data_IF_474001969000
#
_entry.id   IF_474001969000
#
_cell.length_a   1.000
_cell.length_b   1.000
_cell.length_c   1.000
_cell.angle_alpha   90.00
_cell.angle_beta   90.00
_cell.angle_gamma   90.00
#
_symmetry.space_group_name_H-M   'P 1'
#
loop_
_entity.id
_entity.type
_entity.pdbx_description
1 polymer ?
#
# COMPACT_ATOMS: atom_id res chain seq x y z
N UNK A 1 11.41 15.96 24.03
CA UNK A 1 10.67 15.73 22.85
C UNK A 1 11.35 15.10 21.97
N UNK A 2 12.72 14.90 21.34
CA UNK A 2 13.48 14.36 20.58
C UNK A 2 13.16 12.72 20.44
N UNK A 3 12.91 11.95 21.28
CA UNK A 3 12.85 10.73 21.19
C UNK A 3 10.89 10.36 20.96
N UNK A 4 10.31 11.33 21.60
CA UNK A 4 8.70 11.14 21.25
C UNK A 4 8.79 11.31 19.70
N UNK A 5 9.47 12.18 18.84
CA UNK A 5 9.52 12.43 17.75
C UNK A 5 9.99 11.51 16.99
N UNK A 6 11.11 10.64 16.99
CA UNK A 6 11.64 9.79 16.42
C UNK A 6 10.48 8.09 16.59
N UNK A 7 9.82 7.81 17.65
CA UNK A 7 8.70 7.02 17.79
C UNK A 7 7.71 7.05 16.78
N UNK A 8 7.01 8.66 16.56
CA UNK A 8 6.15 8.98 15.75
C UNK A 8 6.54 9.16 14.51
N UNK A 9 7.68 9.16 13.55
CA UNK A 9 7.75 9.21 12.79
C UNK A 9 8.09 8.11 12.13
N UNK A 10 8.47 6.59 12.72
CA UNK A 10 8.67 4.92 12.81
C UNK A 10 7.49 4.65 12.58
N UNK A 11 6.28 5.03 13.75
CA UNK A 11 4.89 4.96 13.78
C UNK A 11 4.03 5.47 12.39
N UNK A 12 4.41 6.56 11.56
CA UNK A 12 3.71 7.02 10.79
C UNK A 12 4.27 6.34 9.33
N UNK A 13 5.32 5.82 9.47
CA UNK A 13 5.36 4.95 7.83
C UNK A 13 5.08 3.67 8.54
N UNK A 14 4.93 3.21 9.19
CA UNK A 14 4.62 1.48 9.54
C UNK A 14 3.35 1.53 9.34
N UNK A 15 2.61 2.05 9.82
CA UNK A 15 0.88 2.69 10.52
C UNK A 15 0.38 2.84 8.30
N UNK A 16 1.05 3.31 8.34
CA UNK A 16 1.12 4.11 6.67
C UNK A 16 1.01 2.91 5.33
N UNK A 17 1.89 1.97 5.47
CA UNK A 17 2.33 0.93 5.04
C UNK A 17 1.65 -0.07 5.38
N UNK A 18 0.89 -0.41 6.80
CA UNK A 18 0.15 -1.41 6.95
C UNK A 18 -1.29 -1.08 6.32
N UNK A 19 -1.30 -0.05 6.45
CA UNK A 19 -3.19 0.48 5.81
C UNK A 19 -2.84 0.23 4.45
N UNK A 20 -2.13 0.64 3.47
CA UNK A 20 -1.86 0.70 2.23
C UNK A 20 -1.98 -1.22 2.00
N UNK A 21 -0.95 -1.79 2.72
CA UNK A 21 -1.48 -2.91 2.13
C UNK A 21 -2.76 -3.97 2.56
N UNK A 22 -3.03 -3.81 3.79
CA UNK A 22 -4.71 -4.00 3.89
C UNK A 22 -5.68 -3.27 2.99
N UNK A 23 -5.49 -2.08 2.47
CA UNK A 23 -6.70 -1.70 1.33
C UNK A 23 -6.00 -2.50 0.01
N UNK A 24 -5.04 -2.71 -0.47
CA UNK A 24 -4.66 -3.35 -1.42
C UNK A 24 -5.10 -4.98 -1.39
N UNK A 25 -4.99 -5.42 -0.17
CA UNK A 25 -5.35 -7.04 0.02
C UNK A 25 -7.17 -6.65 -0.48
N UNK A 26 -7.50 -5.97 0.39
CA UNK A 26 -9.08 -5.55 0.17
C UNK A 26 -9.68 -4.97 -1.23
N UNK A 27 -8.71 -4.40 -1.95
CA UNK A 27 -9.15 -4.01 -3.65
C UNK A 27 -8.86 -5.32 -4.26
N UNK A 28 -8.13 -6.02 -4.05
CA UNK A 28 -7.71 -6.92 -4.78
C UNK A 28 -8.79 -8.19 -4.92
N UNK A 29 -9.01 -8.38 -3.43
CA UNK A 29 -9.89 -9.57 -2.99
C UNK A 29 -11.44 -9.10 -3.48
N UNK A 30 -11.83 -7.82 -3.81
CA UNK A 30 -13.38 -7.39 -4.57
C UNK A 30 -13.59 -7.18 -5.78
N UNK A 31 -12.19 -7.55 -6.25
CA UNK A 31 -12.17 -8.17 -7.39
C UNK A 31 -12.26 -9.41 -8.10
N UNK A 32 -11.94 -9.90 -7.65
CA UNK A 32 -11.92 -11.31 -8.24
C UNK A 32 -13.17 -12.16 -8.71
N UNK A 33 -12.83 -12.81 -9.48
CA UNK A 33 -14.25 -13.41 -10.46
C UNK A 33 -14.73 -13.75 -9.12
N UNK A 34 -15.81 -14.09 -9.14
CA UNK A 34 -16.86 -14.50 -7.94
C UNK A 34 -17.73 -13.48 -7.43
N UNK A 35 -16.69 -12.27 -6.65
CA UNK A 35 -16.80 -11.11 -5.75
C UNK A 35 -17.40 -10.13 -6.45
N UNK A 36 -16.41 -9.35 -7.46
CA UNK A 36 -16.49 -8.56 -8.52
C UNK A 36 -17.82 -7.40 -7.53
N UNK A 37 -17.25 -6.86 -6.48
CA UNK A 37 -18.15 -5.83 -5.73
C UNK A 37 -18.67 -4.40 -6.85
N UNK A 38 -19.30 -4.26 -6.54
CA UNK A 38 -20.07 -2.94 -7.11
C UNK A 38 -18.82 -1.84 -6.75
N UNK A 39 -18.48 -0.45 -7.40
CA UNK A 39 -17.67 0.76 -7.71
C UNK A 39 -18.37 1.27 -5.95
N UNK A 40 -19.35 1.77 -5.68
CA UNK A 40 -19.46 2.23 -4.62
C UNK A 40 -19.37 1.34 -2.99
N UNK A 41 -19.50 -0.13 -3.31
CA UNK A 41 -19.17 -1.01 -2.08
C UNK A 41 -18.02 -1.22 -1.91
N UNK A 42 -17.30 -1.56 -3.20
CA UNK A 42 -15.66 -1.18 -2.97
C UNK A 42 -15.08 -0.19 -2.21
N UNK A 43 -15.40 1.33 -2.61
CA UNK A 43 -15.15 2.45 -1.92
C UNK A 43 -15.55 1.93 -0.74
N UNK A 44 -17.24 2.33 -0.19
CA UNK A 44 -17.36 1.58 1.07
C UNK A 44 -15.65 0.68 2.02
N UNK A 45 -15.72 -0.33 1.46
CA UNK A 45 -14.98 -1.46 1.64
C UNK A 45 -13.83 -0.68 2.24
N UNK A 46 -13.01 0.01 1.50
CA UNK A 46 -11.82 0.03 1.79
C UNK A 46 -12.08 1.60 1.89
N UNK A 47 -12.91 2.28 2.61
CA UNK A 47 -13.31 3.57 4.12
C UNK A 47 -13.10 2.66 5.53
N UNK A 48 -13.53 1.17 5.31
CA UNK A 48 -13.88 0.61 6.27
C UNK A 48 -12.58 0.23 6.34
N UNK A 49 -11.98 -0.55 5.88
CA UNK A 49 -10.21 -0.55 5.96
C UNK A 49 -9.26 0.38 6.12
N UNK A 50 -9.50 1.18 5.92
CA UNK A 50 -8.77 2.66 6.32
C UNK A 50 -9.44 3.09 7.49
N UNK A 51 -10.19 3.00 7.65
CA UNK A 51 -11.10 3.31 9.45
C UNK A 51 -10.55 2.22 10.22
N UNK A 52 -10.43 1.00 9.82
CA UNK A 52 -9.86 0.46 10.74
C UNK A 52 -8.06 0.11 11.28
N UNK A 53 -7.70 0.49 10.53
CA UNK A 53 -6.18 0.74 10.26
C UNK A 53 -5.95 1.95 11.52
N UNK A 54 -6.74 3.06 10.87
CA UNK A 54 -6.81 4.75 11.80
C UNK A 54 -7.44 4.12 13.06
N UNK A 55 -8.20 3.07 13.54
CA UNK A 55 -8.38 2.48 14.99
C UNK A 55 -7.07 1.71 15.39
N UNK A 56 -6.64 0.98 14.79
CA UNK A 56 -5.38 0.24 14.87
C UNK A 56 -4.41 1.10 15.28
N UNK A 57 -4.22 2.08 14.50
CA UNK A 57 -2.98 3.17 14.69
C UNK A 57 -3.34 4.46 16.05
N UNK A 58 -4.35 4.63 15.96
CA UNK A 58 -4.68 5.19 17.17
C UNK A 58 -5.14 4.65 18.66
N UNK A 59 -4.99 3.36 18.14
CA UNK A 59 -5.22 2.75 19.92
C UNK A 59 -3.70 3.00 20.58
N UNK A 60 -2.34 2.93 19.27
CA UNK A 60 -0.93 2.56 19.80
C UNK A 60 -0.38 4.00 19.56
N UNK A 61 -0.91 5.25 19.07
CA UNK A 61 -0.44 6.47 18.80
C UNK A 61 -1.49 7.61 18.58
N UNK A 62 -0.76 8.98 18.59
CA UNK A 62 -1.48 10.54 18.85
C UNK A 62 -2.64 10.42 17.61
N UNK A 63 -3.67 11.14 17.66
CA UNK A 63 -4.61 11.37 16.52
C UNK A 63 -3.39 12.39 15.55
N UNK A 64 -2.58 12.95 15.66
CA UNK A 64 -1.65 13.76 14.54
C UNK A 64 -1.19 12.09 13.85
N UNK A 65 -0.41 11.33 14.54
CA UNK A 65 0.60 10.15 13.74
C UNK A 65 -0.66 9.43 12.82
N UNK A 66 -1.83 8.65 13.30
CA UNK A 66 -2.66 8.42 12.61
C UNK A 66 -3.47 9.15 11.21
N UNK A 67 -3.22 10.66 11.51
CA UNK A 67 -3.72 11.11 10.21
C UNK A 67 -2.34 11.08 9.27
N UNK A 68 -1.15 11.63 9.56
CA UNK A 68 -0.06 11.57 9.13
C UNK A 68 0.53 10.25 8.40
N UNK A 69 -0.09 8.75 9.31
CA UNK A 69 -0.29 7.20 8.38
C UNK A 69 -0.78 7.57 7.50
N UNK A 70 -2.05 7.93 7.53
CA UNK A 70 -3.40 7.71 6.67
C UNK A 70 -2.73 8.84 5.12
N UNK A 71 -2.06 9.89 5.57
CA UNK A 71 -1.44 10.74 4.72
C UNK A 71 -0.02 10.00 3.77
N UNK A 72 0.71 8.66 4.64
CA UNK A 72 1.47 8.23 3.70
C UNK A 72 0.22 7.25 3.15
N UNK A 73 -0.49 6.45 3.56
CA UNK A 73 -0.89 5.60 2.84
C UNK A 73 -1.95 5.77 1.61
N UNK A 74 -2.28 7.28 1.56
CA UNK A 74 -2.38 8.27 0.64
C UNK A 74 -1.72 8.42 -0.18
N UNK A 75 -0.08 8.79 -0.43
CA UNK A 75 0.67 8.61 -0.97
C UNK A 75 1.26 7.21 -1.44
N UNK A 76 1.12 6.11 -0.74
CA UNK A 76 1.46 4.88 -1.59
C UNK A 76 0.61 4.51 -2.54
N UNK A 77 -0.86 4.75 -2.39
CA UNK A 77 -2.10 4.66 -2.94
C UNK A 77 -1.89 5.38 -4.26
N UNK A 78 -1.66 6.36 -4.46
CA UNK A 78 -1.07 6.99 -6.02
C UNK A 78 -0.26 5.80 -6.88
N UNK A 79 -0.10 4.75 -6.08
CA UNK A 79 0.75 3.73 -7.72
C UNK A 79 -0.52 3.12 -8.29
N UNK A 80 -1.95 3.20 -7.60
CA UNK A 80 -2.84 2.83 -8.15
C UNK A 80 -4.23 4.07 -8.51
N UNK A 81 -4.12 4.98 -8.14
CA UNK A 81 -5.00 6.14 -7.85
C UNK A 81 -4.60 6.67 -9.33
N UNK A 82 -3.47 6.38 -9.75
CA UNK A 82 -2.98 6.77 -11.25
C UNK A 82 -3.49 5.91 -12.07
N UNK A 83 -4.25 4.98 -11.92
CA UNK A 83 -5.28 3.87 -12.93
C UNK A 83 -6.17 4.39 -13.26
N UNK A 84 -6.94 5.53 -12.42
CA UNK A 84 -8.19 6.09 -12.05
C UNK A 84 -8.15 7.25 -12.67
N UNK A 85 -6.88 8.04 -12.68
CA UNK A 85 -6.71 9.20 -13.51
C UNK A 85 -6.06 9.36 -14.75
N UNK A 86 -5.55 8.53 -15.52
CA UNK A 86 -5.11 8.12 -16.43
C UNK A 86 -6.00 7.81 -17.39
N UNK A 87 -6.23 8.78 -18.69
CA UNK A 87 -6.51 8.89 -19.69
C UNK A 87 -6.42 7.60 -20.81
N UNK A 88 -7.03 7.14 -21.25
CA UNK A 88 -6.95 6.41 -22.27
C UNK A 88 -5.55 5.90 -23.27
N UNK A 89 -4.98 7.10 -23.54
CA UNK A 89 -3.55 7.61 -24.15
C UNK A 89 -2.27 7.17 -22.77
N UNK A 90 -2.78 7.05 -21.67
CA UNK A 90 -2.05 7.04 -20.32
C UNK A 90 -1.58 8.71 -20.38
N UNK A 91 -2.02 9.78 -20.30
CA UNK A 91 -1.94 11.19 -20.20
C UNK A 91 -2.97 11.31 -18.91
N UNK A 92 -2.30 12.34 -18.02
CA UNK A 92 -3.28 12.70 -16.70
C UNK A 92 -4.11 13.81 -17.10
N UNK A 93 -4.70 14.12 -16.99
CA UNK A 93 -5.63 15.10 -17.19
C UNK A 93 -5.72 16.16 -16.03
N UNK A 94 -6.27 17.75 -16.30
CA UNK A 94 -5.61 18.59 -15.13
C UNK A 94 -6.72 17.90 -13.86
N UNK A 95 -7.48 17.45 -14.17
CA UNK A 95 -8.30 16.98 -12.65
C UNK A 95 -7.37 16.34 -11.61
N UNK A 96 -6.74 15.61 -12.32
CA UNK A 96 -5.32 15.31 -11.24
C UNK A 96 -4.54 16.15 -10.25
N UNK A 97 -4.55 17.81 -10.62
CA UNK A 97 -4.04 18.65 -9.67
C UNK A 97 -5.14 18.42 -8.72
N UNK A 98 -6.50 18.12 -9.07
CA UNK A 98 -7.35 18.28 -7.28
C UNK A 98 -7.01 17.14 -6.98
N UNK A 99 -7.10 15.86 -7.70
CA UNK A 99 -7.51 14.43 -6.88
C UNK A 99 -6.07 14.08 -6.31
N UNK A 100 -5.34 14.47 -6.84
CA UNK A 100 -4.05 14.07 -6.09
C UNK A 100 -4.15 14.17 -4.41
N UNK A 101 -4.14 15.71 -4.14
CA UNK A 101 -3.69 16.10 -2.64
C UNK A 101 -5.19 15.57 -2.34
N UNK A 102 -6.17 15.30 -2.93
CA UNK A 102 -7.73 15.22 -2.20
C UNK A 102 -7.53 13.92 -1.83
N UNK A 103 -6.99 13.11 -2.86
CA UNK A 103 -6.65 11.69 -2.06
C UNK A 103 -5.90 11.95 -0.82
N UNK A 104 -4.27 12.42 -0.50
CA UNK A 104 -3.94 12.27 0.38
C UNK A 104 -4.72 13.02 1.67
N UNK A 105 -5.47 13.91 1.76
CA UNK A 105 -5.87 14.51 2.43
C UNK A 105 -7.22 13.39 3.34
N UNK A 106 -8.02 13.16 2.09
CA UNK A 106 -9.08 12.18 2.51
C UNK A 106 -8.47 10.86 3.23
N UNK A 107 -7.30 10.40 2.87
CA UNK A 107 -6.82 9.37 3.27
C UNK A 107 -6.54 9.79 4.92
N UNK A 108 -5.72 11.10 5.17
CA UNK A 108 -5.90 10.98 6.07
C UNK A 108 -7.02 11.59 7.48
N UNK A 109 -7.68 11.93 6.64
CA UNK A 109 -8.90 12.33 7.58
C UNK A 109 -9.44 11.08 8.10
N UNK A 110 -10.16 10.29 7.26
CA UNK A 110 -10.32 8.98 7.81
C UNK A 110 -9.42 8.12 8.10
N UNK A 111 -8.25 8.59 8.20
CA UNK A 111 -7.46 7.31 9.44
C UNK A 111 -7.90 7.97 10.54
N UNK A 112 -7.80 9.35 10.38
CA UNK A 112 -8.23 10.44 11.57
C UNK A 112 -9.57 9.46 12.85
N UNK A 113 -10.43 9.71 11.64
CA UNK A 113 -11.75 9.79 11.99
C UNK A 113 -11.90 7.98 12.66
N UNK A 114 -11.29 7.47 11.98
CA UNK A 114 -10.90 5.59 12.79
C UNK A 114 -10.54 5.53 14.02
N UNK A 115 -9.77 6.85 14.93
CA UNK A 115 -9.70 6.93 16.35
C UNK A 115 -10.82 6.82 16.92
N UNK A 116 -11.56 7.26 17.06
CA UNK A 116 -12.78 7.24 17.69
C UNK A 116 -13.26 6.53 18.63
N UNK A 117 -13.62 6.87 20.16
CA UNK A 117 -13.81 5.91 21.09
C UNK A 117 -12.49 4.73 21.67
N UNK A 118 -11.51 4.55 20.75
CA UNK A 118 -10.15 4.21 21.57
C UNK A 118 -9.78 4.64 22.16
N UNK A 119 -8.84 3.77 23.13
CA UNK A 119 -8.20 3.63 24.61
C UNK A 119 -6.98 3.56 23.99
N UNK A 120 -6.43 4.34 24.27
CA UNK A 120 -4.85 4.50 23.87
C UNK A 120 -3.62 3.84 24.82
N UNK A 121 -2.66 2.92 24.48
CA UNK A 121 -1.71 2.33 24.88
C UNK A 121 -0.51 2.29 23.86
N UNK A 122 0.18 3.71 24.80
CA UNK A 122 1.22 3.84 23.98
C UNK A 122 3.01 2.81 23.34
N UNK A 123 2.80 2.18 22.37
CA UNK A 123 3.79 1.26 21.94
C UNK A 123 5.42 1.96 21.73
N UNK A 124 6.09 0.88 21.97
CA UNK A 124 7.45 1.59 21.64
C UNK A 124 7.92 1.84 20.07
N UNK A 125 8.93 2.02 19.73
CA UNK A 125 9.65 1.96 18.38
C UNK A 125 9.69 0.67 18.00
N UNK A 126 10.06 -0.39 18.37
CA UNK A 126 10.33 -2.03 18.36
C UNK A 126 8.84 -2.36 17.80
N UNK A 127 8.05 -2.23 18.93
CA UNK A 127 6.74 -2.80 18.51
C UNK A 127 6.02 -2.19 16.57
N UNK A 128 6.34 -0.50 16.08
CA UNK A 128 6.63 -0.54 15.37
C UNK A 128 7.16 -1.25 14.06
N UNK A 129 8.09 -1.44 14.69
CA UNK A 129 9.09 -2.06 13.59
C UNK A 129 8.63 -3.59 13.11
N UNK A 130 7.85 -3.76 14.31
CA UNK A 130 7.26 -5.41 14.23
C UNK A 130 6.18 -4.74 13.07
N UNK A 131 5.24 -3.73 13.27
CA UNK A 131 3.93 -3.77 12.38
C UNK A 131 5.08 -3.70 11.13
N UNK A 132 5.73 -2.94 10.54
CA UNK A 132 6.42 -2.55 9.67
C UNK A 132 6.80 -4.14 8.93
N UNK A 133 7.48 -4.89 9.81
CA UNK A 133 7.79 -6.23 9.37
C UNK A 133 6.77 -6.95 8.47
N UNK A 134 5.59 -7.00 9.65
CA UNK A 134 4.22 -7.81 9.51
C UNK A 134 3.69 -6.98 8.03
N UNK A 135 3.74 -6.07 7.47
CA UNK A 135 2.75 -5.34 6.91
C UNK A 135 3.75 -5.90 5.44
N UNK A 136 4.98 -5.54 5.32
CA UNK A 136 6.22 -5.75 4.13
C UNK A 136 5.97 -7.35 4.07
N UNK A 137 5.86 -8.32 5.21
CA UNK A 137 5.77 -10.13 4.90
C UNK A 137 4.65 -10.09 4.43
N UNK A 138 3.40 -9.04 4.83
CA UNK A 138 2.03 -9.57 4.30
C UNK A 138 1.88 -9.32 2.55
N UNK A 139 2.59 -7.66 2.35
CA UNK A 139 2.55 -7.94 0.76
C UNK A 139 3.24 -8.77 -0.09
N UNK A 140 4.71 -9.27 0.41
CA UNK A 140 5.10 -10.72 -0.04
C UNK A 140 4.24 -11.42 -0.29
N UNK A 141 3.56 -12.32 0.90
CA UNK A 141 2.58 -12.78 0.74
C UNK A 141 1.31 -13.11 -0.10
N UNK A 142 0.93 -11.43 -0.78
CA UNK A 142 0.05 -11.03 -1.28
C UNK A 142 0.70 -11.36 -2.96
N UNK A 143 1.97 -10.75 -3.29
CA UNK A 143 2.39 -10.52 -4.98
C UNK A 143 2.76 -12.61 -4.70
N UNK A 144 3.04 -13.58 -3.84
CA UNK A 144 3.80 -14.48 -4.42
C UNK A 144 2.06 -15.63 -4.76
N UNK A 145 1.16 -15.42 -3.71
CA UNK A 145 -0.45 -15.58 -4.06
C UNK A 145 -0.94 -14.89 -5.30
N UNK A 146 -0.68 -13.57 -6.09
CA UNK A 146 -1.65 -13.04 -6.72
C UNK A 146 -0.51 -13.64 -8.08
N UNK A 147 1.22 -14.12 -8.07
CA UNK A 147 1.90 -14.30 -9.13
C UNK A 147 1.07 -15.88 -9.30
N UNK A 148 1.43 -16.43 -8.38
CA UNK A 148 0.43 -18.32 -8.37
C UNK A 148 -1.05 -18.43 -9.14
N UNK A 149 -2.14 -17.13 -8.96
CA UNK A 149 -3.05 -17.53 -9.56
C UNK A 149 -2.68 -16.95 -11.01
N UNK A 150 -2.28 -15.94 -11.09
CA UNK A 150 -1.11 -15.65 -13.00
C UNK A 150 -1.20 -16.86 -13.01
N UNK A 151 -0.14 -17.62 -12.82
CA UNK A 151 0.56 -19.32 -13.48
C UNK A 151 -0.90 -20.51 -13.29
N UNK A 152 -1.58 -20.39 -12.51
CA UNK A 152 -3.04 -21.05 -12.70
C UNK A 152 -4.11 -21.16 -13.29
N UNK A 153 -4.57 -19.54 -13.42
CA UNK A 153 -4.83 -19.10 -15.14
C UNK A 153 -4.17 -18.65 -16.49
N UNK A 154 -3.21 -19.54 -16.68
CA UNK A 154 -2.38 -19.15 -17.82
C UNK A 154 -2.47 -18.08 -18.19
N UNK A 155 -2.61 -16.86 -17.01
CA UNK A 155 -2.74 -15.57 -17.62
C UNK A 155 -0.91 -14.51 -17.85
N UNK A 156 0.46 -15.18 -17.80
CA UNK A 156 1.15 -14.40 -17.59
C UNK A 156 1.79 -14.09 -19.13
N UNK A 157 1.09 -13.94 -20.06
CA UNK A 157 1.33 -13.63 -21.02
C UNK A 157 0.34 -12.44 -21.55
N UNK A 158 -0.64 -12.06 -20.75
CA UNK A 158 -2.14 -11.12 -21.33
C UNK A 158 -1.54 -9.68 -21.46
N UNK A 159 -0.25 -9.82 -21.06
CA UNK A 159 0.47 -7.81 -20.91
C UNK A 159 1.52 -8.05 -21.88
N UNK A 160 1.51 -8.00 -23.20
CA UNK A 160 2.52 -7.83 -23.94
C UNK A 160 3.92 -7.28 -24.03
N UNK A 161 3.99 -6.87 -23.19
CA UNK A 161 4.74 -5.43 -22.55
C UNK A 161 5.37 -4.98 -21.65
N UNK A 162 6.56 -4.27 -21.24
CA UNK A 162 7.10 -4.35 -19.98
C UNK A 162 8.29 -3.18 -19.66
N UNK A 163 8.27 -2.05 -18.92
CA UNK A 163 7.19 -2.30 -18.03
C UNK A 163 6.20 -1.05 -18.13
N UNK A 164 5.71 -1.46 -19.39
CA UNK A 164 4.22 -0.34 -19.49
C UNK A 164 3.04 -1.69 -19.61
N UNK A 165 1.76 -1.56 -20.13
CA UNK A 165 1.16 -2.00 -20.53
C UNK A 165 -0.06 -1.52 -21.58
N UNK A 166 0.33 -2.72 -22.70
CA UNK A 166 -0.08 -1.65 -24.10
C UNK A 166 -0.02 -0.54 -24.33
N UNK A 167 1.52 -0.03 -24.09
CA UNK A 167 2.29 1.23 -24.53
C UNK A 167 1.74 1.83 -23.36
N UNK A 168 1.10 1.63 -22.44
CA UNK A 168 0.82 3.22 -21.27
C UNK A 168 1.46 2.93 -20.15
N UNK A 169 2.04 3.35 -19.30
CA UNK A 169 2.91 3.57 -18.11
C UNK A 169 1.85 2.51 -17.33
N UNK A 170 2.15 1.24 -16.91
CA UNK A 170 1.76 0.89 -15.76
C UNK A 170 0.65 1.38 -14.70
N UNK A 171 1.14 2.46 -14.07
CA UNK A 171 1.05 2.87 -12.99
C UNK A 171 -0.07 4.36 -13.49
N UNK A 172 -0.82 4.20 -14.53
CA UNK A 172 -1.70 5.00 -15.58
C UNK A 172 -2.48 4.57 -16.58
N UNK A 173 -2.34 2.46 -16.70
CA UNK A 173 -2.95 2.00 -17.43
C UNK A 173 -4.15 1.83 -16.80
N UNK A 174 -5.52 2.10 -17.60
CA UNK A 174 -6.76 2.99 -16.79
C UNK A 174 -6.93 0.94 -16.07
N UNK A 175 -7.43 1.15 -15.04
CA UNK A 175 -8.19 -0.12 -14.18
C UNK A 175 -9.87 -0.16 -14.82
N UNK A 176 -10.42 0.21 -15.70
CA UNK A 176 -11.73 0.10 -16.37
C UNK A 176 -11.44 -1.17 -17.51
N UNK A 177 -9.98 -1.15 -17.59
CA UNK A 177 -9.33 -2.11 -18.93
C UNK A 177 -8.68 -3.39 -18.24
N UNK A 178 -8.70 -3.10 -16.70
CA UNK A 178 -8.25 -4.71 -16.21
C UNK A 178 -9.19 -5.60 -16.06
N UNK A 179 -9.35 -6.14 -16.92
CA UNK A 179 -10.59 -7.37 -16.88
C UNK A 179 -9.96 -8.85 -17.14
N UNK A 180 -10.62 -9.84 -16.97
CA UNK A 180 -10.10 -11.24 -17.31
C UNK A 180 -8.54 -11.70 -17.06
N UNK A 181 -8.00 -12.01 -18.32
CA UNK A 181 -6.59 -12.49 -17.58
C UNK A 181 -5.53 -11.16 -17.61
N UNK A 182 -6.39 -10.01 -17.80
CA UNK A 182 -5.48 -9.04 -17.71
C UNK A 182 -5.26 -8.90 -16.35
N UNK A 183 -6.38 -8.38 -15.84
CA UNK A 183 -6.49 -8.01 -14.57
C UNK A 183 -5.35 -9.32 -13.58
N UNK A 184 -5.39 -10.07 -13.49
CA UNK A 184 -4.37 -11.28 -13.06
C UNK A 184 -3.20 -10.69 -12.90
N UNK A 185 -2.91 -10.56 -14.10
CA UNK A 185 -1.50 -10.59 -14.71
C UNK A 185 -0.65 -8.73 -14.14
N UNK A 186 -1.74 -7.59 -14.46
CA UNK A 186 -0.89 -6.89 -14.04
C UNK A 186 -1.27 -6.32 -12.71
N UNK A 187 -2.27 -7.20 -11.71
CA UNK A 187 -2.55 -6.36 -10.33
C UNK A 187 -1.25 -7.32 -10.01
N UNK A 188 -0.60 -8.44 -10.35
CA UNK A 188 0.69 -8.42 -9.78
C UNK A 188 1.55 -7.88 -10.14
N UNK A 189 1.68 -6.93 -11.07
CA UNK A 189 2.85 -6.15 -11.85
C UNK A 189 2.92 -5.22 -10.58
N UNK A 190 1.59 -4.30 -10.48
CA UNK A 190 1.69 -3.49 -9.64
C UNK A 190 1.87 -3.93 -7.97
N UNK A 191 1.62 -5.26 -7.47
CA UNK A 191 1.87 -5.94 -6.59
C UNK A 191 3.60 -5.41 -6.28
N UNK A 192 4.36 -6.36 -7.08
CA UNK A 192 5.74 -6.16 -7.30
C UNK A 192 6.47 -4.91 -6.58
N UNK A 193 6.19 -3.86 -7.57
CA UNK A 193 6.46 -2.38 -7.36
C UNK A 193 5.32 -2.05 -5.81
N UNK A 194 4.35 -2.28 -5.61
CA UNK A 194 4.30 -2.35 -4.01
C UNK A 194 4.88 -3.08 -2.91
N UNK A 195 6.13 -4.26 -3.58
CA UNK A 195 6.41 -5.46 -2.63
C UNK A 195 8.64 -4.48 -2.20
N UNK A 196 8.53 -3.93 -3.83
CA UNK A 196 9.67 -3.03 -4.01
C UNK A 196 9.91 -2.23 -3.33
N UNK A 197 8.72 -1.50 -3.28
CA UNK A 197 8.71 0.11 -1.89
C UNK A 197 8.54 -0.65 -0.35
N UNK A 198 7.65 -1.41 -0.43
CA UNK A 198 7.57 -1.91 1.60
C UNK A 198 9.02 -2.15 1.71
N UNK A 199 9.61 -3.11 0.67
CA UNK A 199 11.29 -3.88 1.42
C UNK A 199 12.07 -2.57 0.89
N UNK A 200 12.24 -1.48 0.48
CA UNK A 200 12.87 -0.73 0.26
C UNK A 200 12.93 0.52 1.78
N UNK A 201 11.72 0.70 2.08
CA UNK A 201 11.15 1.43 3.66
C UNK A 201 11.02 0.86 4.41
N UNK A 202 11.36 -0.45 4.72
CA UNK A 202 11.77 -1.72 6.13
C UNK A 202 13.20 -1.34 6.13
N UNK A 203 13.73 -1.09 4.78
CA UNK A 203 15.28 -1.44 5.13
C UNK A 203 15.94 -0.21 5.59
N UNK A 204 14.90 0.90 5.23
CA UNK A 204 15.95 2.62 5.19
C UNK A 204 15.02 2.07 6.98
N UNK A 205 14.34 1.92 7.35
CA UNK A 205 14.06 1.86 8.64
C UNK A 205 14.56 1.19 9.52
N UNK A 206 15.09 0.18 9.51
CA UNK A 206 15.80 -1.02 10.03
C UNK A 206 17.05 -0.21 10.18
N UNK A 207 18.26 0.61 9.18
CA UNK A 207 19.30 1.01 9.08
C UNK A 207 19.11 2.22 9.94
N UNK A 208 18.09 3.23 10.38
CA UNK A 208 18.05 4.11 10.75
C UNK A 208 17.61 3.87 12.79
N UNK A 209 16.95 2.51 12.79
CA UNK A 209 16.22 2.46 13.86
C UNK A 209 17.37 1.09 14.47
N UNK A 210 18.20 0.39 14.10
CA UNK A 210 18.49 -0.99 14.61
C UNK A 210 20.22 -0.57 14.38
N UNK A 211 21.21 -0.84 15.89
CA UNK A 211 22.51 -0.44 15.62
C UNK A 211 23.21 -2.38 15.39
N UNK A 212 22.56 -3.18 15.07
CA UNK A 212 23.42 -4.38 15.09
C UNK A 212 23.20 -4.61 13.52
N UNK A 213 24.51 -4.98 12.92
CA UNK A 213 25.08 -4.60 11.90
C UNK A 213 24.36 -6.38 11.29
N UNK A 214 23.86 -7.39 11.68
CA UNK A 214 23.47 -8.73 11.01
C UNK A 214 22.15 -7.91 10.76
N UNK A 215 21.48 -7.80 11.47
CA UNK A 215 19.96 -7.06 11.23
C UNK A 215 19.97 -5.94 9.73
N UNK A 216 21.19 -5.17 9.92
CA UNK A 216 20.89 -4.26 8.95
C UNK A 216 21.55 -4.90 7.50
N UNK A 217 22.18 -5.75 7.37
CA UNK A 217 22.99 -6.85 5.96
C UNK A 217 21.17 -8.00 6.05
N UNK A 218 20.94 -8.24 7.05
CA UNK A 218 19.44 -8.75 6.71
C UNK A 218 18.77 -7.88 5.63
N UNK A 219 18.23 -6.94 6.07
CA UNK A 219 17.24 -6.54 5.20
C UNK A 219 17.51 -5.69 4.02
N UNK A 220 18.94 -5.79 4.17
CA UNK A 220 19.73 -5.28 2.52
C UNK A 220 19.13 -6.10 1.76
N UNK A 221 19.66 -7.67 2.39
CA UNK A 221 19.33 -8.89 1.30
C UNK A 221 18.12 -9.19 1.28
N UNK A 222 17.20 -9.01 1.85
CA UNK A 222 15.33 -9.11 1.71
C UNK A 222 15.76 -7.81 0.63
N UNK A 223 16.21 -6.80 0.86
CA UNK A 223 15.66 -6.13 -0.46
C UNK A 223 15.86 -6.45 -1.72
N UNK A 224 17.21 -6.57 -2.01
CA UNK A 224 18.16 -7.40 -2.89
C UNK A 224 17.19 -8.40 -3.67
N UNK A 225 16.99 -9.46 -2.92
CA UNK A 225 16.04 -10.64 -3.13
C UNK A 225 14.35 -10.26 -3.60
N UNK A 226 14.03 -9.26 -3.40
CA UNK A 226 12.56 -8.22 -3.98
C UNK A 226 13.19 -7.48 -5.13
N UNK A 227 13.95 -7.31 -5.12
CA UNK A 227 14.46 -6.24 -6.71
C UNK A 227 15.03 -6.90 -7.59
N UNK A 228 16.06 -7.68 -7.36
CA UNK A 228 17.09 -8.69 -8.22
C UNK A 228 16.33 -10.07 -8.64
#
# INVERSE_FOLDING_TARGET
>A
MLFADRIDRVAILAGGVLATVAMWAFGYLSHLPGVMLPGPATLAGLALVLLAAGRFIGAHATPAVAAAAGGVAGLINLLVLGSLLGGDDGRVGAEAAVWVPASIVVHALVARLGMVGVRRVRWSAADWHGVMAAATTSAIVLVVVAGGLVTSTETGLAVPDWPNSYGVNMFLYPLSRMTGGIYFEHAHRLYGSLVGLTALLHMILVWRGDARPAVRRFAVVIFFLVCC
#
